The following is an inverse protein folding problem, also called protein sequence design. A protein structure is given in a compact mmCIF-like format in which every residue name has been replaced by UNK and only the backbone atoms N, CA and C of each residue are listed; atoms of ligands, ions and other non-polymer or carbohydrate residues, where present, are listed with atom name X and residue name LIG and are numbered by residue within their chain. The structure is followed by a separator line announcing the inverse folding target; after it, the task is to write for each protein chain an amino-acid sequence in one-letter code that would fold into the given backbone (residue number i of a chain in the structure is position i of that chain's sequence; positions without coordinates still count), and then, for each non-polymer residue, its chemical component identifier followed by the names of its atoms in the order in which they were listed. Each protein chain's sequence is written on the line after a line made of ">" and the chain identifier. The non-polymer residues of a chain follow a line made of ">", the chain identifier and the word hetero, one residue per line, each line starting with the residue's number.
data_IF_916972451968
#
_entry.id   IF_916972451968
#
_cell.length_a   1.000
_cell.length_b   1.000
_cell.length_c   1.000
_cell.angle_alpha   90.00
_cell.angle_beta   90.00
_cell.angle_gamma   90.00
#
_symmetry.space_group_name_H-M   'P 1'
#
loop_
_entity.id
_entity.type
_entity.pdbx_description
1 polymer ?
#
# COMPACT_ATOMS: atom_id res chain seq x y z
N UNK A 1 -5.96 -17.60 -15.65
CA UNK A 1 -4.54 -17.30 -16.40
C UNK A 1 -5.13 -15.73 -16.50
N UNK A 2 -5.67 -15.11 -16.72
CA UNK A 2 -5.49 -13.42 -17.23
C UNK A 2 -5.26 -12.95 -15.64
N UNK A 3 -6.01 -12.54 -14.86
CA UNK A 3 -6.29 -12.67 -13.14
C UNK A 3 -4.87 -13.24 -12.12
N UNK A 4 -4.29 -13.91 -12.93
CA UNK A 4 -3.06 -15.12 -12.39
C UNK A 4 -1.75 -15.57 -13.08
N UNK A 5 -1.18 -14.11 -13.48
CA UNK A 5 -0.36 -14.15 -14.94
C UNK A 5 1.10 -14.63 -14.40
N UNK A 6 1.31 -14.62 -12.77
CA UNK A 6 2.61 -15.15 -12.69
C UNK A 6 3.00 -16.55 -12.17
N UNK A 7 4.45 -16.40 -12.63
CA UNK A 7 4.85 -18.14 -12.05
C UNK A 7 5.95 -17.96 -10.63
N UNK A 8 6.09 -16.31 -10.66
CA UNK A 8 7.42 -16.86 -9.60
C UNK A 8 6.80 -15.59 -8.64
N UNK A 9 7.89 -15.51 -7.64
CA UNK A 9 7.79 -14.32 -6.74
C UNK A 9 8.39 -12.66 -7.27
N UNK A 10 9.40 -13.18 -8.09
CA UNK A 10 9.82 -12.01 -8.80
C UNK A 10 8.88 -11.29 -9.68
N UNK A 11 7.87 -12.06 -10.45
CA UNK A 11 7.70 -11.61 -11.39
C UNK A 11 6.43 -10.74 -10.95
N UNK A 12 5.76 -11.35 -9.50
CA UNK A 12 4.88 -10.16 -8.71
C UNK A 12 5.38 -9.50 -8.37
N UNK A 13 6.83 -9.21 -7.81
CA UNK A 13 7.98 -7.81 -7.14
C UNK A 13 7.68 -6.98 -8.26
N UNK A 14 8.83 -7.34 -9.68
CA UNK A 14 8.65 -6.82 -10.60
C UNK A 14 7.29 -6.13 -11.14
N UNK A 15 6.35 -6.45 -11.13
CA UNK A 15 5.02 -6.06 -11.95
C UNK A 15 4.39 -4.96 -10.97
N UNK A 16 4.79 -4.96 -9.66
CA UNK A 16 4.78 -3.65 -8.06
C UNK A 16 5.78 -2.29 -9.19
N UNK A 17 7.17 -3.00 -9.27
CA UNK A 17 7.85 -1.78 -9.65
C UNK A 17 7.87 -1.32 -11.27
N UNK A 18 7.07 -2.16 -11.94
CA UNK A 18 6.30 -1.75 -13.32
C UNK A 18 5.68 -0.20 -12.94
N UNK A 19 4.08 -0.90 -12.08
CA UNK A 19 3.61 0.37 -11.59
C UNK A 19 4.28 2.03 -11.49
N UNK A 20 5.28 1.56 -10.31
CA UNK A 20 6.36 2.76 -9.71
C UNK A 20 6.90 3.57 -11.39
N UNK A 21 7.20 2.91 -11.96
CA UNK A 21 8.06 3.50 -13.34
C UNK A 21 6.97 3.95 -14.11
N UNK A 22 5.57 3.50 -14.35
CA UNK A 22 4.30 3.97 -14.60
C UNK A 22 4.15 5.21 -14.06
N UNK A 23 4.01 5.48 -13.15
CA UNK A 23 3.70 6.76 -11.98
C UNK A 23 4.77 7.58 -11.75
N UNK A 24 5.88 7.32 -11.79
CA UNK A 24 7.15 8.30 -11.17
C UNK A 24 7.24 9.79 -12.00
N UNK A 25 7.00 9.90 -13.87
CA UNK A 25 6.93 10.94 -13.75
C UNK A 25 5.74 11.96 -13.70
N UNK A 26 4.55 11.88 -12.68
CA UNK A 26 3.66 11.98 -12.40
C UNK A 26 3.30 12.95 -11.35
N UNK A 27 4.28 12.58 -9.96
CA UNK A 27 4.27 12.21 -9.16
C UNK A 27 5.05 13.45 -8.83
N UNK A 28 5.48 14.64 -9.03
CA UNK A 28 6.32 15.72 -9.13
C UNK A 28 5.39 17.06 -9.58
N UNK A 29 4.27 16.71 -10.34
CA UNK A 29 3.13 17.42 -10.89
C UNK A 29 2.22 17.75 -9.66
N UNK A 30 2.09 16.40 -8.86
CA UNK A 30 0.69 16.15 -7.73
C UNK A 30 1.54 16.40 -6.41
N UNK A 31 2.74 16.35 -5.85
CA UNK A 31 3.48 16.71 -4.72
C UNK A 31 4.96 17.84 -4.96
N UNK A 32 4.93 18.51 -4.48
CA UNK A 32 5.40 19.81 -4.27
C UNK A 32 6.95 18.92 -3.48
N UNK A 33 6.78 18.38 -2.81
CA UNK A 33 8.00 17.66 -1.84
C UNK A 33 8.04 16.33 -1.89
N UNK A 34 8.93 15.34 -2.35
CA UNK A 34 8.96 13.90 -2.01
C UNK A 34 9.52 13.42 -1.13
N UNK A 35 9.52 12.37 -0.37
CA UNK A 35 11.03 11.60 0.06
C UNK A 35 11.89 11.02 -0.40
N UNK A 36 13.20 11.45 0.24
CA UNK A 36 14.84 11.37 0.07
C UNK A 36 14.54 9.77 0.23
N UNK A 37 14.35 9.24 1.22
CA UNK A 37 14.58 7.86 1.60
C UNK A 37 14.21 6.86 1.00
N UNK A 38 14.59 6.30 0.33
CA UNK A 38 14.24 5.05 -0.82
C UNK A 38 13.03 3.85 -0.43
N UNK A 39 12.61 2.90 -0.76
CA UNK A 39 12.11 2.03 -0.80
C UNK A 39 12.32 0.66 -1.23
N UNK A 40 11.69 -0.46 -1.08
CA UNK A 40 11.95 -1.16 -1.50
C UNK A 40 10.72 -2.37 -1.50
N UNK A 41 10.61 -3.40 -2.26
CA UNK A 41 9.43 -4.87 -2.40
C UNK A 41 9.68 -5.61 -1.58
N UNK A 42 9.55 -6.35 -0.63
CA UNK A 42 9.90 -7.67 -0.40
C UNK A 42 8.94 -8.41 -0.05
N UNK A 43 8.82 -9.97 -0.64
CA UNK A 43 7.63 -10.24 -0.29
C UNK A 43 8.06 -10.85 1.50
N UNK A 44 6.53 -11.02 2.35
CA UNK A 44 6.69 -11.87 3.66
C UNK A 44 7.15 -12.81 3.80
N UNK A 45 8.08 -13.07 4.81
CA UNK A 45 8.26 -14.18 4.79
C UNK A 45 7.52 -15.63 4.55
N UNK A 46 8.06 -16.64 3.95
CA UNK A 46 7.62 -17.66 3.36
C UNK A 46 6.64 -18.93 4.77
N UNK A 47 6.90 -18.27 5.76
CA UNK A 47 6.60 -19.11 7.02
C UNK A 47 5.25 -18.82 7.41
N UNK A 48 5.23 -17.64 7.16
CA UNK A 48 3.97 -16.13 7.38
C UNK A 48 2.56 -16.04 6.51
N UNK A 49 3.66 -16.48 5.28
CA UNK A 49 3.01 -15.74 4.01
C UNK A 49 1.50 -15.87 3.81
N UNK A 50 0.82 -17.47 4.44
CA UNK A 50 -0.32 -17.80 4.19
C UNK A 50 -1.75 -16.85 5.05
N UNK A 51 -0.50 -16.09 6.32
CA UNK A 51 -1.79 -15.59 7.48
C UNK A 51 -1.18 -13.96 6.87
N UNK A 52 -0.45 -13.84 6.57
CA UNK A 52 -0.29 -12.25 6.60
C UNK A 52 -0.74 -11.41 5.54
N UNK A 53 -0.96 -9.96 5.62
CA UNK A 53 -1.61 -9.37 4.66
C UNK A 53 -0.25 -8.58 4.21
N UNK A 54 -0.49 -7.84 2.85
CA UNK A 54 0.41 -6.95 2.56
C UNK A 54 0.70 -5.82 3.44
N UNK A 55 2.18 -5.52 4.07
CA UNK A 55 2.09 -4.59 4.89
C UNK A 55 3.17 -3.19 4.92
N UNK A 56 3.51 -2.27 5.07
CA UNK A 56 4.49 -0.96 4.86
C UNK A 56 5.32 -1.30 6.72
N UNK A 57 6.63 -1.45 6.13
CA UNK A 57 7.85 -1.19 7.63
C UNK A 57 8.47 0.40 7.19
N UNK A 58 8.46 1.06 8.30
CA UNK A 58 8.94 2.13 8.08
C UNK A 58 10.37 2.33 7.97
N UNK A 59 11.11 4.20 7.33
CA UNK A 59 12.35 3.86 7.56
C UNK A 59 12.89 3.85 8.96
N UNK A 60 14.49 3.53 9.23
CA UNK A 60 14.24 4.08 10.56
C UNK A 60 14.56 5.67 10.87
N UNK A 61 14.95 6.34 11.87
CA UNK A 61 15.19 7.82 12.12
C UNK A 61 16.31 8.39 11.65
N UNK A 62 17.26 7.49 11.43
CA UNK A 62 18.70 7.97 11.44
C UNK A 62 18.30 8.22 9.36
N UNK A 63 17.89 7.55 8.95
CA UNK A 63 17.53 7.20 7.55
C UNK A 63 18.47 6.31 6.32
N UNK A 64 18.74 5.45 7.10
CA UNK A 64 19.87 4.43 7.12
C UNK A 64 19.30 3.34 6.79
N UNK A 65 18.20 3.13 7.07
CA UNK A 65 17.66 1.66 6.32
C UNK A 65 15.96 2.34 5.33
N UNK A 66 15.79 2.16 4.41
CA UNK A 66 15.00 2.01 3.26
C UNK A 66 13.51 1.87 4.12
N UNK A 67 12.17 2.20 3.60
CA UNK A 67 11.32 1.70 3.90
C UNK A 67 10.75 0.41 2.97
N UNK A 68 9.99 -0.72 3.76
CA UNK A 68 10.04 -1.85 3.11
C UNK A 68 8.26 -2.13 2.52
N UNK A 69 7.93 -2.06 1.75
CA UNK A 69 6.92 -2.40 1.67
C UNK A 69 6.71 -4.27 1.38
N UNK A 70 6.06 -5.03 2.18
CA UNK A 70 6.35 -6.04 2.53
C UNK A 70 4.83 -7.04 1.89
N UNK A 71 4.74 -7.42 0.54
CA UNK A 71 4.30 -8.02 -0.05
C UNK A 71 3.50 -9.79 0.39
N UNK A 72 2.55 -10.30 0.55
CA UNK A 72 2.12 -11.48 1.09
C UNK A 72 1.79 -12.19 -0.70
N UNK A 73 3.04 -12.86 -0.58
CA UNK A 73 2.72 -14.06 -2.04
C UNK A 73 2.87 -15.52 -1.54
N UNK A 74 1.90 -15.82 -1.18
CA UNK A 74 2.24 -17.20 -0.30
C UNK A 74 2.26 -18.22 -1.80
N UNK A 75 1.75 -18.09 -2.64
CA UNK A 75 2.37 -18.61 -3.89
C UNK A 75 1.67 -17.81 -5.25
N UNK A 76 2.79 -17.83 -5.66
CA UNK A 76 2.82 -16.74 -7.15
C UNK A 76 1.61 -16.99 -8.46
N UNK A 77 1.41 -18.04 -8.27
CA UNK A 77 0.55 -18.82 -9.18
C UNK A 77 -0.91 -18.56 -9.07
N UNK A 78 -1.10 -18.22 -7.85
CA UNK A 78 -2.48 -17.77 -7.46
C UNK A 78 -2.47 -16.54 -6.87
N UNK A 79 -1.59 -15.81 -6.98
CA UNK A 79 -1.25 -14.30 -6.94
C UNK A 79 -2.18 -13.30 -7.48
N UNK A 80 -3.68 -12.54 -7.30
CA UNK A 80 -4.24 -12.18 -8.38
C UNK A 80 -3.93 -10.48 -8.61
N UNK A 81 -3.61 -10.60 -9.78
CA UNK A 81 -2.97 -9.44 -10.56
C UNK A 81 -4.18 -8.29 -10.55
N UNK A 82 -5.32 -8.08 -10.34
CA UNK A 82 -6.10 -7.28 -10.73
C UNK A 82 -6.32 -5.83 -9.63
N UNK A 83 -6.25 -5.94 -8.63
CA UNK A 83 -5.61 -5.22 -7.60
C UNK A 83 -4.14 -4.53 -6.82
N UNK A 84 -3.27 -5.24 -7.84
CA UNK A 84 -1.65 -4.67 -7.58
C UNK A 84 -1.31 -3.22 -7.41
N UNK A 85 -1.99 -2.38 -8.32
CA UNK A 85 -1.90 -1.07 -9.13
C UNK A 85 -2.74 -0.03 -7.50
N UNK A 86 -3.82 -0.74 -7.33
CA UNK A 86 -4.22 -0.11 -6.07
C UNK A 86 -3.32 -0.84 -4.48
N UNK A 87 -3.17 -1.79 -4.42
CA UNK A 87 -1.85 -2.02 -3.43
C UNK A 87 -0.70 -1.23 -2.93
N UNK A 88 -0.02 -1.27 -4.62
CA UNK A 88 0.96 -0.29 -4.46
C UNK A 88 1.04 1.47 -4.01
N UNK A 89 0.44 2.00 -4.76
CA UNK A 89 -0.47 3.34 -4.45
C UNK A 89 -0.32 3.38 -2.88
N UNK A 90 -1.34 2.18 -2.18
CA UNK A 90 -1.59 2.39 -1.03
C UNK A 90 -0.22 2.17 -0.03
N UNK A 91 0.83 0.72 0.07
CA UNK A 91 1.83 0.74 0.73
C UNK A 91 3.00 1.60 0.12
N UNK A 92 2.93 2.19 -0.99
CA UNK A 92 4.31 2.46 -1.11
C UNK A 92 4.13 4.27 -1.91
N UNK A 93 4.28 4.16 -2.99
CA UNK A 93 4.13 5.60 -3.45
C UNK A 93 2.77 6.29 -3.78
N UNK A 94 1.87 6.78 -3.57
CA UNK A 94 2.34 7.67 -2.61
C UNK A 94 1.42 7.60 -1.13
N UNK A 95 1.42 6.24 -0.97
CA UNK A 95 0.78 5.35 0.19
C UNK A 95 1.11 5.74 1.48
N UNK A 96 1.47 4.92 2.25
CA UNK A 96 2.27 4.89 3.17
C UNK A 96 3.52 5.13 3.51
N UNK A 97 4.88 4.67 2.52
CA UNK A 97 6.33 4.59 2.00
C UNK A 97 6.29 6.48 2.09
N UNK A 98 5.83 7.16 0.95
CA UNK A 98 5.38 8.94 1.06
C UNK A 98 5.69 9.48 2.36
N UNK A 99 4.10 9.32 2.94
CA UNK A 99 3.87 10.06 4.43
C UNK A 99 4.50 9.56 5.41
N UNK A 100 5.06 8.53 5.57
CA UNK A 100 6.21 8.37 6.65
C UNK A 100 7.86 8.25 6.52
N UNK A 101 7.69 8.44 5.31
CA UNK A 101 9.34 8.75 4.96
C UNK A 101 9.65 10.23 5.06
N UNK A 102 8.67 11.18 4.95
CA UNK A 102 8.58 12.70 4.85
C UNK A 102 8.36 12.79 6.09
N UNK A 103 7.73 12.27 6.92
CA UNK A 103 7.33 12.50 8.98
C UNK A 103 9.05 12.16 8.89
N UNK A 104 9.66 10.58 9.09
CA UNK A 104 10.60 10.46 9.37
C UNK A 104 11.66 12.00 9.02
N UNK A 105 11.67 12.13 7.51
CA UNK A 105 12.79 13.29 7.26
C UNK A 105 12.97 14.65 7.93
N UNK A 106 11.46 15.05 8.33
CA UNK A 106 10.81 16.35 8.61
C UNK A 106 11.98 16.87 10.13
N UNK A 107 12.53 18.08 10.02
CA UNK A 107 13.24 18.56 11.30
C UNK A 107 12.49 18.96 12.18
N UNK A 108 11.37 19.40 11.80
CA UNK A 108 9.98 20.51 12.55
C UNK A 108 9.45 19.48 13.64
N UNK A 109 9.52 17.95 13.22
CA UNK A 109 8.42 16.89 14.07
C UNK A 109 9.23 16.64 15.11
N UNK A 110 8.61 16.67 16.14
CA UNK A 110 9.74 16.32 17.67
C UNK A 110 9.66 14.66 17.21
N UNK A 111 10.92 13.81 17.76
CA UNK A 111 10.89 12.61 17.72
C UNK A 111 9.93 11.35 18.63
N UNK A 112 9.43 12.29 19.37
CA UNK A 112 8.16 11.18 20.47
C UNK A 112 6.86 11.51 19.13
N UNK A 113 6.43 12.25 18.60
CA UNK A 113 5.73 12.18 17.22
C UNK A 113 5.77 11.57 16.21
N UNK A 114 6.89 11.36 15.69
CA UNK A 114 7.60 10.13 14.53
C UNK A 114 7.24 8.75 15.38
N UNK A 115 7.69 8.43 16.26
CA UNK A 115 7.21 6.79 17.04
C UNK A 115 5.86 6.48 17.13
N UNK A 116 4.72 7.56 16.88
CA UNK A 116 3.43 7.63 17.25
C UNK A 116 2.84 7.18 16.36
N UNK A 117 2.03 6.32 16.04
CA UNK A 117 0.87 5.96 14.61
C UNK A 117 -0.31 6.13 15.65
N UNK A 118 -1.30 7.01 14.13
CA UNK A 118 -2.10 7.37 14.39
C UNK A 118 -2.87 6.74 13.07
N UNK A 119 -3.79 5.51 13.44
CA UNK A 119 -3.65 4.39 12.42
C UNK A 119 -4.68 5.07 11.69
N UNK A 120 -5.94 5.72 11.77
CA UNK A 120 -7.10 6.95 11.29
C UNK A 120 -5.94 7.58 10.28
N UNK A 121 -5.30 8.22 10.75
CA UNK A 121 -4.62 9.35 9.57
C UNK A 121 -3.62 8.67 8.79
N UNK A 122 -3.16 7.15 9.24
CA UNK A 122 -2.37 6.98 8.27
C UNK A 122 -2.98 6.20 7.21
N UNK A 123 -3.83 4.97 7.54
CA UNK A 123 -4.51 4.56 6.86
C UNK A 123 -5.85 5.41 5.96
N UNK A 124 -5.94 6.28 6.42
CA UNK A 124 -7.03 7.79 5.87
C UNK A 124 -5.95 7.61 4.55
N UNK A 125 -4.96 8.56 4.98
CA UNK A 125 -4.00 8.84 3.99
C UNK A 125 -3.90 8.06 2.26
N UNK A 126 -3.26 6.30 3.05
CA UNK A 126 -3.09 5.13 2.33
C UNK A 126 -4.47 5.30 1.19
N UNK A 127 -5.60 5.36 2.00
CA UNK A 127 -7.22 5.23 1.35
C UNK A 127 -7.03 5.85 0.06
N UNK A 128 -6.78 7.37 0.42
CA UNK A 128 -7.13 8.86 -0.40
C UNK A 128 -6.07 8.25 -1.56
N UNK A 129 -5.33 8.05 -1.25
CA UNK A 129 -3.72 7.79 -2.82
C UNK A 129 -4.02 7.02 -3.49
N UNK A 130 -5.03 5.80 -2.90
CA UNK A 130 -5.55 4.63 -3.95
C UNK A 130 -6.43 5.30 -5.14
N UNK A 131 -7.13 6.65 -4.70
CA UNK A 131 -7.78 7.48 -5.53
C UNK A 131 -7.40 8.12 -6.75
N UNK A 132 -5.88 8.44 -6.53
CA UNK A 132 -4.72 9.16 -7.40
C UNK A 132 -4.46 8.10 -8.27
N UNK A 133 -4.52 7.28 -8.81
CA UNK A 133 -4.11 6.04 -9.74
C UNK A 133 -4.61 6.68 -11.00
N UNK A 134 -5.54 7.32 -11.13
CA UNK A 134 -5.67 7.85 -12.65
C UNK A 134 -4.85 8.71 -12.85
N UNK A 135 -4.58 10.03 -12.08
CA UNK A 135 -3.53 11.23 -11.92
C UNK A 135 -2.28 10.89 -12.43
N UNK A 136 -2.24 9.43 -11.56
CA UNK A 136 -1.07 9.03 -11.49
C UNK A 136 -0.29 8.11 -12.94
N UNK A 137 -1.12 8.10 -13.80
CA UNK A 137 -0.53 7.47 -15.39
C UNK A 137 -1.32 5.70 -14.84
N UNK A 138 -1.75 5.75 -13.57
CA UNK A 138 -2.59 4.15 -13.77
C UNK A 138 -3.91 3.52 -13.85
N UNK A 139 -4.26 2.74 -13.22
CA UNK A 139 -5.63 1.96 -14.06
C UNK A 139 -6.34 2.29 -15.40
N UNK A 140 -5.26 2.01 -16.35
CA UNK A 140 -5.65 2.31 -17.65
C UNK A 140 -6.33 0.73 -18.11
N UNK A 141 -6.39 -0.48 -17.16
CA UNK A 141 -6.77 -1.57 -17.20
C UNK A 141 -8.09 -1.24 -16.70
N UNK A 142 -8.95 -1.62 -16.96
CA UNK A 142 -10.77 -1.26 -16.31
C UNK A 142 -10.63 -2.40 -14.92
N UNK A 143 -9.99 -3.84 -14.74
CA UNK A 143 -9.61 -4.86 -13.93
C UNK A 143 -8.69 -4.04 -12.97
N UNK A 144 -7.41 -3.17 -13.06
CA UNK A 144 -7.33 -2.53 -12.04
C UNK A 144 -7.91 -1.93 -11.31
N UNK A 145 -8.77 -0.61 -11.88
CA UNK A 145 -9.72 0.07 -11.36
C UNK A 145 -10.89 -0.55 -10.41
N UNK A 146 -11.50 -1.80 -10.88
CA UNK A 146 -12.15 -2.25 -10.70
C UNK A 146 -11.98 -3.09 -8.86
N UNK A 147 -10.36 -3.12 -9.04
CA UNK A 147 -9.99 -3.84 -7.56
C UNK A 147 -9.73 -2.75 -7.00
N UNK A 148 -9.38 -1.43 -7.09
CA UNK A 148 -9.43 -0.48 -6.39
C UNK A 148 -10.97 0.25 -5.59
N UNK A 149 -11.72 -0.12 -6.24
CA UNK A 149 -13.47 -0.10 -6.15
C UNK A 149 -14.02 -1.36 -5.13
N UNK A 150 -13.33 -2.48 -5.31
CA UNK A 150 -13.40 -3.98 -4.34
C UNK A 150 -12.77 -3.33 -3.01
N UNK A 151 -11.72 -2.78 -3.02
CA UNK A 151 -11.16 -2.60 -1.70
C UNK A 151 -11.46 -1.33 -1.40
N UNK A 152 -12.23 -0.17 -1.49
CA UNK A 152 -13.06 0.88 -1.18
C UNK A 152 -14.59 0.49 -0.95
N UNK A 153 -14.84 -0.65 -1.20
CA UNK A 153 -16.48 -1.55 -0.64
C UNK A 153 -16.41 -1.58 0.40
N UNK A 154 -15.36 -2.35 0.46
CA UNK A 154 -14.84 -3.46 1.74
C UNK A 154 -14.37 -3.08 3.10
N UNK A 155 -13.54 -1.74 2.65
CA UNK A 155 -13.26 -0.54 3.87
C UNK A 155 -14.91 0.31 4.29
N UNK A 156 -15.48 -0.06 3.24
CA UNK A 156 -16.81 1.17 3.71
C UNK A 156 -17.66 0.22 4.35
N UNK A 157 -17.94 -0.97 3.88
CA UNK A 157 -18.53 -2.29 4.55
C UNK A 157 -17.93 -2.86 6.06
N UNK A 158 -16.53 -2.46 6.34
CA UNK A 158 -15.77 -2.58 7.62
C UNK A 158 -16.51 -1.52 8.59
N UNK A 159 -16.58 -0.50 7.60
CA UNK A 159 -16.66 1.01 8.97
C UNK A 159 -18.73 0.12 9.83
N UNK A 160 -19.41 -0.39 9.24
CA UNK A 160 -20.51 -0.63 9.82
C UNK A 160 -19.99 -2.16 10.49
N UNK A 161 -19.97 -2.84 9.41
CA UNK A 161 -19.62 -3.96 10.08
C UNK A 161 -18.62 -4.60 11.56
N UNK A 162 -17.14 -3.68 11.12
CA UNK A 162 -16.65 -3.81 12.88
C UNK A 162 -17.18 -3.25 13.69
N UNK A 163 -18.13 -1.89 13.71
CA UNK A 163 -18.63 -1.23 15.02
C UNK A 163 -19.56 -2.26 14.97
N UNK A 164 -20.58 -2.88 14.76
CA UNK A 164 -21.49 -3.29 14.54
C UNK A 164 -21.23 -4.51 15.51
N UNK A 165 -20.46 -5.60 15.18
CA UNK A 165 -19.85 -6.67 16.31
C UNK A 165 -19.15 -6.07 17.39
N UNK A 166 -18.59 -4.77 17.34
CA UNK A 166 -17.64 -4.33 18.61
C UNK A 166 -18.61 -3.76 19.57
N UNK A 167 -19.59 -3.05 18.56
CA UNK A 167 -20.24 -2.30 19.97
C UNK A 167 -21.70 -2.02 20.37
N UNK A 168 -22.47 -3.04 19.61
CA UNK A 168 -23.92 -3.42 18.72
C UNK A 168 -24.03 -4.84 19.17
N UNK A 169 -22.74 -5.82 19.32
CA UNK A 169 -23.11 -7.19 19.66
C UNK A 169 -23.75 -7.81 18.57
N UNK A 170 -23.66 -7.60 17.44
CA UNK A 170 -24.06 -8.36 16.42
C UNK A 170 -23.17 -9.97 16.01
N UNK A 171 -23.74 -10.71 16.01
CA UNK A 171 -23.44 -11.73 15.25
C UNK A 171 -23.31 -12.01 14.01
N UNK A 172 -22.28 -13.06 13.76
CA UNK A 172 -22.29 -13.21 12.54
C UNK A 172 -23.05 -13.56 11.51
N UNK A 173 -24.16 -13.95 11.72
CA UNK A 173 -25.39 -14.51 11.11
C UNK A 173 -26.51 -13.03 11.11
#
# INVERSE_FOLDING_TARGET
>A
PQFFPFNTIDEVIQRHYQSWKTMAPFVDALFSIQPKTPFEIRPVDAAIANAATANYDGPNLDGTRAGIFYDAIPDATQYNSFAMESLFLHEAIPGHHFQIALEMESVDIPVYRKTMSFGAFSEGWALYTESLGKALGLYTDPYQYMGRLQAEMLRAARLVVDTGLHTKGWTRE
#
